data_IF_496041079618
#
_entry.id   IF_496041079618
#
_cell.length_a   1.000
_cell.length_b   1.000
_cell.length_c   1.000
_cell.angle_alpha   90.00
_cell.angle_beta   90.00
_cell.angle_gamma   90.00
#
_symmetry.space_group_name_H-M   'P 1'
#
loop_
_entity.id
_entity.type
_entity.pdbx_description
1 polymer ?
#
# COMPACT_ATOMS: atom_id res chain seq x y z
N UNK A 1 -6.32 14.22 -14.96
CA UNK A 1 -5.75 15.42 -13.45
C UNK A 1 -4.40 16.15 -13.70
N UNK A 2 -4.26 17.39 -13.52
CA UNK A 2 -3.06 18.23 -13.72
C UNK A 2 -2.55 18.32 -12.74
N UNK A 3 -1.22 17.53 -12.55
CA UNK A 3 0.09 17.70 -11.61
C UNK A 3 0.10 19.15 -10.91
N UNK A 4 -0.45 19.93 -11.93
CA UNK A 4 -0.09 21.26 -11.06
C UNK A 4 -0.65 21.44 -9.60
N UNK A 5 -1.71 21.12 -9.82
CA UNK A 5 -2.21 21.56 -8.68
C UNK A 5 -2.52 20.78 -7.35
N UNK A 6 -2.09 19.47 -7.45
CA UNK A 6 -1.15 19.04 -6.40
C UNK A 6 0.14 19.48 -5.54
N UNK A 7 0.89 19.76 -6.70
CA UNK A 7 1.93 20.51 -6.50
C UNK A 7 1.98 22.00 -6.28
N UNK A 8 0.77 22.50 -6.53
CA UNK A 8 0.92 23.97 -5.59
C UNK A 8 0.32 23.93 -3.84
N UNK A 9 -0.56 23.01 -3.96
CA UNK A 9 -0.48 22.63 -2.70
C UNK A 9 0.60 22.35 -1.45
N UNK A 10 1.46 21.11 -2.37
CA UNK A 10 2.49 20.90 -1.56
C UNK A 10 3.63 22.28 -0.96
N UNK A 11 3.45 23.12 -2.49
CA UNK A 11 4.41 24.32 -2.35
C UNK A 11 3.77 25.56 -1.36
N UNK A 12 2.77 25.46 -1.14
CA UNK A 12 2.41 26.32 -0.32
C UNK A 12 2.42 25.88 0.98
N UNK A 13 2.56 24.72 1.77
CA UNK A 13 2.99 24.19 2.92
C UNK A 13 4.10 23.66 2.76
N UNK A 14 4.95 24.14 2.29
CA UNK A 14 5.94 23.50 2.36
C UNK A 14 7.10 23.20 3.64
N UNK A 15 6.28 24.36 4.91
CA UNK A 15 6.83 24.23 6.33
C UNK A 15 6.51 23.19 7.16
N UNK A 16 5.33 22.46 6.49
CA UNK A 16 4.59 21.65 6.89
C UNK A 16 5.29 20.10 6.63
N UNK A 17 6.08 20.07 5.38
CA UNK A 17 6.74 19.00 4.82
C UNK A 17 8.23 18.79 5.09
N UNK A 18 8.60 20.06 5.75
CA UNK A 18 9.79 20.33 6.35
C UNK A 18 9.79 19.46 7.68
N UNK A 19 8.84 19.91 8.29
CA UNK A 19 8.46 19.21 10.03
C UNK A 19 8.31 17.64 9.50
N UNK A 20 7.92 17.22 8.18
CA UNK A 20 7.14 15.99 8.20
C UNK A 20 8.82 15.32 8.07
N UNK A 21 9.26 15.28 7.48
CA UNK A 21 11.01 15.31 6.73
C UNK A 21 12.04 15.40 7.87
N UNK A 22 12.00 15.96 8.55
CA UNK A 22 12.48 16.64 10.13
C UNK A 22 12.12 15.03 10.59
N UNK A 23 10.96 14.96 10.97
CA UNK A 23 10.47 13.92 11.82
C UNK A 23 11.34 12.35 11.64
N UNK A 24 11.28 12.43 10.06
CA UNK A 24 11.55 10.80 9.51
C UNK A 24 12.76 11.07 9.59
N UNK A 25 13.82 11.94 9.52
CA UNK A 25 14.84 12.00 9.45
C UNK A 25 15.65 11.58 10.73
N UNK A 26 14.96 12.24 11.49
CA UNK A 26 14.83 11.85 12.98
C UNK A 26 14.74 10.17 13.49
N UNK A 27 13.82 9.74 12.85
CA UNK A 27 13.10 7.93 13.11
C UNK A 27 14.05 7.25 12.46
N UNK A 28 14.69 7.71 10.85
CA UNK A 28 15.54 6.80 9.83
C UNK A 28 16.71 7.21 10.79
N UNK A 29 17.32 8.10 11.78
CA UNK A 29 18.47 8.27 12.23
C UNK A 29 18.52 6.62 13.60
N UNK A 30 17.38 7.09 14.03
CA UNK A 30 17.45 5.50 15.27
C UNK A 30 17.04 4.35 15.26
N UNK A 31 16.44 4.32 14.16
CA UNK A 31 15.72 2.70 12.93
C UNK A 31 17.45 1.27 13.39
N UNK A 32 18.41 2.35 12.42
CA UNK A 32 19.25 1.08 12.48
C UNK A 32 19.82 0.78 13.99
N UNK A 33 20.04 1.96 15.00
CA UNK A 33 20.67 1.94 16.19
C UNK A 33 19.84 0.83 16.92
N UNK A 34 18.71 0.67 16.71
CA UNK A 34 17.98 -0.47 17.33
C UNK A 34 18.78 -1.87 17.11
N UNK A 35 19.44 -1.98 15.95
CA UNK A 35 19.79 -2.97 15.67
C UNK A 35 21.25 -3.79 16.73
N UNK A 36 21.45 -2.32 17.34
CA UNK A 36 23.07 -2.99 18.50
C UNK A 36 22.63 -2.86 19.63
N UNK A 37 21.07 -2.92 20.08
CA UNK A 37 20.50 -2.70 20.89
C UNK A 37 20.58 -4.17 21.72
N UNK A 38 20.76 -5.24 20.63
CA UNK A 38 20.63 -6.69 21.82
C UNK A 38 22.44 -6.89 22.07
N UNK A 39 23.66 -6.53 21.13
CA UNK A 39 24.68 -6.56 21.29
C UNK A 39 25.39 -5.78 22.39
N UNK A 40 24.42 -4.47 22.55
CA UNK A 40 24.79 -4.03 23.97
C UNK A 40 24.60 -4.67 25.26
N UNK A 41 23.07 -5.38 25.24
CA UNK A 41 22.77 -6.30 25.97
C UNK A 41 23.53 -7.00 26.35
N UNK A 42 23.70 -8.35 25.28
CA UNK A 42 24.76 -9.39 25.54
C UNK A 42 26.12 -9.01 26.03
N UNK A 43 27.18 -7.77 25.39
CA UNK A 43 28.20 -7.43 25.90
C UNK A 43 28.21 -6.88 27.36
N UNK A 44 26.98 -6.88 28.14
CA UNK A 44 27.09 -6.40 29.31
C UNK A 44 27.59 -7.49 30.38
N UNK A 45 28.62 -7.17 31.13
CA UNK A 45 29.43 -7.74 32.41
C UNK A 45 29.27 -7.59 33.17
N UNK A 46 28.14 -6.64 33.91
CA UNK A 46 27.36 -6.29 34.92
C UNK A 46 25.97 -6.46 34.99
N UNK A 47 25.15 -6.91 35.82
CA UNK A 47 23.90 -6.66 36.56
C UNK A 47 23.99 -5.28 36.42
N UNK A 48 24.31 -4.03 37.07
CA UNK A 48 24.24 -2.90 36.83
C UNK A 48 24.57 -1.81 35.58
N UNK A 49 25.51 -2.44 34.48
CA UNK A 49 25.74 -2.01 33.31
C UNK A 49 24.53 -2.77 32.06
N UNK A 50 23.73 -4.02 32.63
CA UNK A 50 22.50 -4.48 32.25
C UNK A 50 21.67 -3.36 31.97
N UNK A 51 20.99 -3.18 33.34
CA UNK A 51 20.10 -1.82 33.47
C UNK A 51 20.20 -0.65 32.99
N UNK A 52 21.47 -0.25 33.09
CA UNK A 52 21.78 0.91 32.22
C UNK A 52 21.31 0.90 30.44
N UNK A 53 21.86 0.01 30.05
CA UNK A 53 21.79 -0.15 28.46
C UNK A 53 19.93 -0.81 28.21
N UNK A 54 19.33 -1.42 29.17
CA UNK A 54 17.46 -1.41 29.16
C UNK A 54 16.99 -0.38 29.31
N UNK A 55 17.71 0.43 30.16
CA UNK A 55 16.98 2.16 30.27
C UNK A 55 17.53 2.94 28.86
N UNK A 56 18.53 3.17 28.50
CA UNK A 56 19.04 3.92 26.71
C UNK A 56 18.18 2.41 25.77
N UNK A 57 17.78 1.62 25.89
CA UNK A 57 17.14 0.57 24.76
C UNK A 57 15.50 0.86 24.90
N UNK A 58 15.12 1.53 26.01
CA UNK A 58 13.61 2.34 26.36
C UNK A 58 13.85 3.63 25.35
N UNK A 59 14.85 4.22 26.31
CA UNK A 59 14.79 5.58 25.70
C UNK A 59 15.19 5.75 23.89
N UNK A 60 15.50 5.06 23.30
CA UNK A 60 16.11 4.81 21.92
C UNK A 60 14.16 4.65 21.09
N UNK A 61 13.67 3.30 22.28
CA UNK A 61 13.09 2.92 21.42
C UNK A 61 11.25 3.96 21.55
N UNK A 62 11.28 4.28 22.91
CA UNK A 62 10.53 5.61 22.93
C UNK A 62 10.86 6.60 22.03
N UNK A 63 11.77 7.00 22.23
CA UNK A 63 11.97 8.37 21.31
C UNK A 63 11.93 8.14 19.74
N UNK A 64 12.29 6.98 19.29
CA UNK A 64 11.39 6.54 17.90
C UNK A 64 10.40 6.35 17.80
N UNK A 65 9.55 5.55 18.59
CA UNK A 65 8.14 5.78 18.52
C UNK A 65 6.65 7.02 18.46
N UNK A 66 7.51 8.15 19.43
CA UNK A 66 7.16 9.37 19.41
C UNK A 66 7.01 10.42 18.64
N UNK A 67 8.59 10.34 17.53
CA UNK A 67 8.73 10.81 16.28
C UNK A 67 8.06 10.05 15.32
N UNK A 68 8.06 8.94 14.90
CA UNK A 68 7.31 7.92 14.33
C UNK A 68 5.67 8.47 14.47
N UNK A 69 5.20 8.70 15.29
CA UNK A 69 3.69 9.23 15.80
C UNK A 69 3.50 10.52 15.07
N UNK A 70 4.89 11.53 15.75
CA UNK A 70 4.39 12.57 15.03
C UNK A 70 4.50 12.85 13.44
N UNK A 71 5.53 12.32 13.08
CA UNK A 71 5.86 12.14 11.49
C UNK A 71 4.66 11.00 10.61
N UNK A 72 3.76 10.61 10.99
CA UNK A 72 2.76 9.96 10.41
C UNK A 72 1.56 11.18 10.46
N UNK A 73 1.40 11.87 11.71
CA UNK A 73 -0.03 12.96 11.89
C UNK A 73 0.67 13.77 11.44
N UNK A 74 2.13 14.70 11.19
CA UNK A 74 2.22 15.64 9.67
C UNK A 74 1.73 15.28 8.70
N UNK A 75 2.13 14.11 8.50
CA UNK A 75 2.02 13.47 6.58
C UNK A 75 0.02 13.39 6.73
N UNK A 76 -0.49 12.66 7.77
CA UNK A 76 -1.53 12.52 7.36
C UNK A 76 -2.63 13.74 7.62
N UNK A 77 -2.18 14.81 8.06
CA UNK A 77 -2.82 16.29 8.21
C UNK A 77 -2.46 16.85 6.33
N UNK A 78 -1.23 16.50 5.92
CA UNK A 78 -0.70 17.64 4.25
C UNK A 78 -1.86 16.37 3.80
N UNK A 79 -1.70 15.29 3.93
CA UNK A 79 -2.26 14.70 2.40
C UNK A 79 -3.90 14.51 2.78
N UNK A 80 -4.78 14.95 4.06
CA UNK A 80 -5.65 15.13 3.89
C UNK A 80 -6.22 16.04 3.63
N UNK A 81 -5.85 17.56 3.51
CA UNK A 81 -5.74 19.05 3.41
C UNK A 81 -5.23 18.72 1.68
N UNK A 82 -4.72 18.40 0.94
CA UNK A 82 -4.59 18.07 -0.32
C UNK A 82 -5.62 17.11 -1.30
N UNK A 83 -6.32 16.24 -0.25
CA UNK A 83 -7.21 15.42 -1.11
C UNK A 83 -8.80 16.36 -0.95
N UNK A 84 -8.68 17.02 0.28
CA UNK A 84 -9.53 18.16 0.61
C UNK A 84 -9.72 19.18 -0.74
N UNK A 85 -8.63 19.77 -1.09
CA UNK A 85 -8.78 20.84 -1.85
C UNK A 85 -8.80 20.63 -3.48
N UNK A 86 -8.46 19.01 -3.74
CA UNK A 86 -8.83 18.12 -4.23
C UNK A 86 -10.57 18.02 -4.61
N UNK A 87 -11.17 17.72 -3.39
CA UNK A 87 -12.67 17.82 -3.69
C UNK A 87 -13.27 18.76 -3.93
N UNK A 88 -12.63 19.83 -3.29
CA UNK A 88 -13.49 20.87 -3.59
C UNK A 88 -12.88 21.62 -4.94
N UNK A 89 -12.54 21.43 -5.33
CA UNK A 89 -11.92 21.68 -7.19
C UNK A 89 -12.83 21.03 -8.19
N UNK A 90 -12.56 19.28 -7.69
CA UNK A 90 -13.55 18.23 -8.46
C UNK A 90 -15.15 18.96 -8.23
N UNK A 91 -15.19 19.67 -7.47
CA UNK A 91 -17.48 19.85 -6.78
C UNK A 91 -17.39 20.78 -7.78
N UNK A 92 -16.53 21.64 -7.68
CA UNK A 92 -16.72 23.36 -8.48
C UNK A 92 -16.77 23.04 -9.91
N UNK A 93 -15.50 22.40 -10.33
CA UNK A 93 -15.75 21.93 -12.02
C UNK A 93 -16.98 21.38 -12.46
N UNK A 94 -17.72 20.12 -11.77
CA UNK A 94 -18.86 19.27 -11.90
C UNK A 94 -20.06 20.64 -11.51
N UNK A 95 -20.29 21.11 -11.14
CA UNK A 95 -20.84 21.99 -10.91
C UNK A 95 -21.00 23.16 -12.37
N UNK A 96 -19.99 23.48 -12.64
CA UNK A 96 -19.90 24.26 -13.64
C UNK A 96 -19.89 23.59 -15.29
N UNK A 97 -20.39 22.33 -15.18
CA UNK A 97 -20.53 21.74 -16.20
C UNK A 97 -21.75 21.67 -16.76
N UNK A 98 -21.79 21.41 -18.30
CA UNK A 98 -23.43 21.65 -18.76
C UNK A 98 -24.55 20.35 -18.30
N UNK A 99 -25.64 20.84 -18.06
CA UNK A 99 -26.60 19.78 -17.70
C UNK A 99 -27.05 18.20 -18.50
N UNK A 100 -26.47 18.46 -19.93
CA UNK A 100 -26.32 17.76 -20.67
C UNK A 100 -25.56 16.51 -20.55
N UNK A 101 -23.84 17.04 -20.21
CA UNK A 101 -23.20 16.49 -19.73
C UNK A 101 -23.20 15.42 -18.62
N UNK A 102 -23.78 16.35 -17.59
CA UNK A 102 -24.04 15.97 -16.28
C UNK A 102 -24.90 14.74 -16.08
N UNK A 103 -26.03 14.66 -17.09
CA UNK A 103 -27.22 13.33 -17.16
C UNK A 103 -26.60 12.35 -17.73
N UNK A 104 -25.55 12.59 -19.14
CA UNK A 104 -24.99 11.44 -19.53
C UNK A 104 -23.96 10.39 -18.70
N UNK A 105 -23.36 11.37 -17.83
CA UNK A 105 -22.64 10.41 -16.58
C UNK A 105 -23.27 10.18 -15.50
N UNK A 106 -24.32 11.01 -15.32
CA UNK A 106 -25.65 10.41 -14.16
C UNK A 106 -24.67 10.48 -12.60
N UNK A 107 -26.04 10.58 -11.54
CA UNK A 107 -25.11 10.76 -10.50
C UNK A 107 -24.44 10.06 -9.59
N UNK A 108 -24.24 8.41 -9.62
CA UNK A 108 -23.72 7.57 -9.42
C UNK A 108 -22.41 8.08 -9.63
N UNK A 109 -21.36 7.76 -10.78
CA UNK A 109 -20.58 8.37 -11.01
C UNK A 109 -19.81 9.37 -10.57
N UNK A 110 -20.57 10.74 -10.51
CA UNK A 110 -19.84 11.54 -9.99
C UNK A 110 -20.15 11.51 -7.86
N UNK A 111 -20.76 10.81 -7.46
CA UNK A 111 -20.89 10.18 -6.22
C UNK A 111 -19.39 9.71 -6.28
N UNK A 112 -19.39 8.53 -6.75
CA UNK A 112 -17.91 7.48 -6.98
C UNK A 112 -17.19 8.45 -7.27
N UNK A 113 -16.88 9.10 -7.71
CA UNK A 113 -15.41 9.91 -7.94
C UNK A 113 -15.23 11.03 -6.64
N UNK A 114 -16.26 11.44 -6.20
CA UNK A 114 -16.12 12.24 -4.39
C UNK A 114 -15.47 11.32 -3.40
N UNK A 115 -15.94 10.74 -3.61
CA UNK A 115 -16.26 9.58 -2.30
C UNK A 115 -14.87 8.41 -2.96
N UNK A 116 -14.89 7.23 -3.30
CA UNK A 116 -14.13 6.26 -3.53
C UNK A 116 -12.88 7.00 -4.53
N UNK A 117 -13.13 7.57 -5.24
CA UNK A 117 -11.96 7.49 -6.30
C UNK A 117 -10.51 8.62 -5.39
N UNK A 118 -11.15 9.48 -4.42
CA UNK A 118 -10.75 10.57 -3.77
C UNK A 118 -9.96 9.54 -2.51
N UNK A 119 -10.89 8.39 -2.00
CA UNK A 119 -9.90 7.97 -1.50
C UNK A 119 -8.71 7.21 -1.72
N UNK A 120 -8.92 6.54 -3.18
CA UNK A 120 -8.35 5.33 -3.49
C UNK A 120 -6.87 6.51 -3.64
N UNK A 121 -7.30 8.20 -4.25
CA UNK A 121 -5.87 8.54 -4.31
C UNK A 121 -5.21 9.33 -2.54
N UNK A 122 -6.15 9.26 -2.17
CA UNK A 122 -5.09 9.27 -0.64
C UNK A 122 -4.35 7.44 -0.44
N UNK A 123 -4.95 6.81 -0.31
CA UNK A 123 -4.73 5.52 -0.12
C UNK A 123 -3.35 5.04 -1.16
N UNK A 124 -3.64 5.12 -2.03
CA UNK A 124 -2.64 4.51 -3.30
C UNK A 124 -1.39 5.47 -3.68
N UNK A 125 -1.73 7.11 -3.93
CA UNK A 125 -1.29 8.18 -4.20
C UNK A 125 -0.06 8.51 -2.88
N UNK A 126 -1.12 9.08 -2.21
CA UNK A 126 -0.09 9.80 -0.61
C UNK A 126 0.44 9.26 0.32
N UNK A 127 0.02 7.49 0.52
CA UNK A 127 0.56 6.96 1.45
C UNK A 127 1.84 6.12 0.76
N UNK A 128 1.52 6.22 -0.34
CA UNK A 128 2.86 5.70 -1.16
C UNK A 128 4.15 6.16 -1.19
N UNK A 129 3.88 7.70 -1.50
CA UNK A 129 4.86 8.83 -1.14
C UNK A 129 5.32 8.91 0.16
N UNK A 130 4.60 8.34 1.11
CA UNK A 130 5.00 8.73 2.34
C UNK A 130 5.63 7.64 2.75
N UNK A 131 5.23 6.02 2.34
CA UNK A 131 6.43 5.23 2.29
C UNK A 131 7.84 4.82 1.63
N UNK A 132 7.30 5.39 0.69
CA UNK A 132 8.72 5.92 0.11
C UNK A 132 9.93 6.62 0.49
N UNK A 133 8.98 7.96 1.15
CA UNK A 133 10.04 8.68 2.27
C UNK A 133 10.85 8.51 3.43
N UNK A 134 9.69 7.76 3.79
CA UNK A 134 10.16 6.56 5.17
C UNK A 134 10.28 6.03 5.30
N UNK A 135 10.51 4.66 4.73
CA UNK A 135 11.66 3.68 4.58
C UNK A 135 12.94 3.93 3.55
N UNK A 136 12.56 4.92 2.89
CA UNK A 136 13.81 5.02 1.82
C UNK A 136 14.64 6.08 2.58
N UNK A 137 14.27 6.51 3.61
CA UNK A 137 15.01 7.53 4.74
C UNK A 137 15.82 6.19 5.58
N UNK A 138 14.97 5.28 6.26
CA UNK A 138 15.75 4.39 6.96
C UNK A 138 16.82 3.18 6.02
N UNK A 139 16.28 3.27 4.74
CA UNK A 139 17.19 2.34 4.32
C UNK A 139 18.68 3.17 4.00
N UNK A 140 18.64 4.54 3.64
CA UNK A 140 19.94 5.03 3.23
C UNK A 140 20.82 5.65 4.75
N UNK A 141 19.46 5.66 6.15
CA UNK A 141 20.83 5.87 6.99
C UNK A 141 21.27 4.72 7.17
N UNK A 142 20.90 3.18 6.92
CA UNK A 142 21.37 2.02 7.44
C UNK A 142 22.24 1.66 6.76
N UNK A 143 22.64 1.94 5.37
CA UNK A 143 22.80 1.41 4.27
C UNK A 143 24.76 2.73 4.91
N UNK A 144 24.34 3.75 5.23
CA UNK A 144 25.16 4.98 5.64
C UNK A 144 25.88 4.08 6.75
N UNK A 145 25.46 3.72 7.51
CA UNK A 145 25.73 3.45 8.91
C UNK A 145 26.56 1.91 8.65
N UNK A 146 25.88 0.87 7.94
CA UNK A 146 27.03 -0.48 7.72
C UNK A 146 28.21 0.20 6.88
N UNK A 147 28.01 1.11 6.16
CA UNK A 147 29.53 1.81 5.44
C UNK A 147 30.39 1.71 6.09
N UNK A 148 29.97 2.83 7.26
CA UNK A 148 30.57 3.61 8.41
C UNK A 148 31.81 2.00 9.21
N UNK A 149 30.81 1.16 9.30
CA UNK A 149 30.96 -0.20 10.38
C UNK A 149 32.00 -0.87 9.41
N UNK A 150 31.84 -1.08 8.62
CA UNK A 150 32.50 -1.94 7.88
C UNK A 150 32.04 -2.05 6.69
N UNK A 151 32.79 -1.57 5.47
CA UNK A 151 32.50 -2.43 3.88
C UNK A 151 32.39 -3.45 3.02
N UNK A 152 33.09 -4.34 3.71
CA UNK A 152 32.90 -5.50 3.43
C UNK A 152 31.50 -5.98 4.30
N UNK A 153 31.14 -6.06 5.21
CA UNK A 153 29.64 -6.40 5.62
C UNK A 153 28.50 -5.88 4.92
N UNK A 154 28.68 -4.52 4.83
CA UNK A 154 27.74 -3.70 3.51
C UNK A 154 27.98 -4.82 1.88
N UNK A 155 28.64 -5.18 1.72
CA UNK A 155 29.03 -5.80 0.20
C UNK A 155 28.31 -7.03 0.57
N UNK A 156 28.56 -7.85 1.44
CA UNK A 156 27.80 -9.14 1.88
C UNK A 156 26.81 -9.24 2.40
N UNK A 157 25.91 -8.05 3.07
CA UNK A 157 24.57 -7.49 2.87
C UNK A 157 23.57 -7.42 1.38
N UNK A 158 24.51 -6.56 1.01
CA UNK A 158 23.91 -6.11 -0.28
C UNK A 158 24.20 -7.85 -1.16
N UNK A 159 24.74 -8.42 -1.32
CA UNK A 159 24.97 -9.70 -2.63
C UNK A 159 23.86 -10.48 -1.82
N UNK A 160 23.48 -10.60 -0.92
CA UNK A 160 22.47 -11.45 -0.16
C UNK A 160 21.03 -10.72 -0.75
N UNK A 161 20.88 -9.62 -0.23
CA UNK A 161 19.52 -8.97 -0.36
C UNK A 161 19.43 -8.23 -1.88
N UNK A 162 20.11 -8.12 -2.64
CA UNK A 162 20.20 -7.94 -4.34
C UNK A 162 19.32 -8.75 -5.42
N UNK A 163 19.80 -10.12 -4.99
CA UNK A 163 19.00 -11.33 -6.02
C UNK A 163 17.43 -11.92 -5.58
N UNK A 164 17.24 -11.49 -4.65
CA UNK A 164 16.04 -11.85 -4.11
C UNK A 164 14.86 -10.35 -5.20
N UNK A 165 15.27 -9.39 -4.95
CA UNK A 165 14.79 -7.93 -5.68
C UNK A 165 14.51 -8.28 -7.26
N UNK A 166 15.66 -8.95 -7.75
CA UNK A 166 15.09 -9.38 -9.61
C UNK A 166 14.68 -11.03 -9.33
N UNK A 167 14.87 -11.82 -8.72
CA UNK A 167 13.70 -13.01 -9.05
C UNK A 167 12.44 -12.95 -9.03
N UNK A 168 11.82 -12.02 -8.54
CA UNK A 168 9.86 -11.56 -8.58
C UNK A 168 9.54 -11.22 -10.09
N UNK A 169 10.43 -10.69 -10.89
CA UNK A 169 9.95 -10.43 -12.06
C UNK A 169 9.62 -11.44 -12.85
N UNK A 170 10.05 -12.83 -12.78
CA UNK A 170 9.77 -13.95 -13.86
C UNK A 170 8.58 -14.30 -13.01
N UNK A 171 7.92 -14.38 -11.71
CA UNK A 171 6.85 -14.87 -11.28
C UNK A 171 5.69 -13.72 -10.88
N UNK A 172 6.58 -12.29 -11.78
CA UNK A 172 5.43 -11.33 -11.60
C UNK A 172 4.74 -11.21 -13.07
N UNK A 173 5.16 -12.12 -14.00
CA UNK A 173 4.68 -12.00 -15.66
C UNK A 173 3.83 -13.06 -15.21
N UNK A 174 3.80 -14.28 -14.59
CA UNK A 174 2.65 -15.20 -14.42
C UNK A 174 1.81 -14.41 -13.08
N UNK A 175 1.91 -14.38 -12.43
CA UNK A 175 0.57 -13.72 -11.80
C UNK A 175 0.03 -12.90 -12.23
N UNK A 176 0.66 -11.82 -13.10
CA UNK A 176 -0.01 -11.11 -13.99
C UNK A 176 -1.24 -11.48 -15.11
N UNK A 177 -0.64 -12.28 -15.47
CA UNK A 177 -1.18 -13.61 -16.43
C UNK A 177 -2.54 -14.16 -15.88
N UNK A 178 -2.25 -14.65 -14.41
CA UNK A 178 -3.38 -15.46 -14.04
C UNK A 178 -4.05 -14.49 -13.12
N UNK A 179 -3.88 -13.03 -12.77
CA UNK A 179 -4.88 -11.74 -12.49
C UNK A 179 -5.61 -11.56 -13.53
N UNK A 180 -5.26 -11.54 -14.74
CA UNK A 180 -6.13 -10.89 -16.07
C UNK A 180 -6.83 -11.57 -16.41
N UNK A 181 -6.76 -13.05 -16.16
CA UNK A 181 -7.57 -14.73 -16.99
C UNK A 181 -8.27 -14.25 -15.45
N UNK A 182 -8.41 -14.50 -14.32
CA UNK A 182 -9.31 -14.20 -12.87
C UNK A 182 -10.27 -13.20 -12.84
N UNK A 183 -9.74 -11.22 -13.93
CA UNK A 183 -10.43 -10.56 -14.01
C UNK A 183 -11.45 -10.75 -15.10
N UNK A 184 -10.61 -10.96 -16.17
CA UNK A 184 -11.87 -11.78 -17.77
C UNK A 184 -12.91 -12.22 -17.17
N UNK A 185 -13.06 -13.50 -15.96
CA UNK A 185 -13.67 -14.49 -15.93
C UNK A 185 -14.85 -13.94 -15.15
N UNK A 186 -14.55 -13.20 -14.28
CA UNK A 186 -15.20 -12.33 -13.03
C UNK A 186 -16.07 -11.30 -13.95
N UNK A 187 -15.65 -10.93 -15.07
CA UNK A 187 -16.33 -10.37 -15.49
C UNK A 187 -17.57 -10.61 -16.34
N UNK A 188 -17.50 -11.84 -16.96
CA UNK A 188 -18.37 -12.90 -17.19
C UNK A 188 -19.31 -13.18 -16.07
N UNK A 189 -18.51 -13.61 -15.14
CA UNK A 189 -19.37 -13.75 -14.62
C UNK A 189 -20.71 -13.03 -13.79
N UNK A 190 -19.85 -11.66 -13.39
CA UNK A 190 -20.78 -10.33 -13.37
C UNK A 190 -21.92 -9.98 -14.31
N UNK A 191 -21.91 -10.36 -15.82
CA UNK A 191 -22.63 -10.52 -16.70
C UNK A 191 -23.81 -11.12 -16.19
N UNK A 192 -23.20 -12.42 -15.86
CA UNK A 192 -24.54 -13.50 -15.85
C UNK A 192 -25.67 -13.51 -14.73
N UNK A 193 -24.63 -12.76 -13.37
CA UNK A 193 -25.46 -12.36 -12.45
C UNK A 193 -26.44 -11.56 -12.73
N UNK A 194 -25.93 -10.23 -13.64
CA UNK A 194 -26.96 -9.19 -13.86
C UNK A 194 -27.97 -9.77 -14.58
N UNK A 195 -27.98 -10.86 -15.59
CA UNK A 195 -28.57 -11.33 -16.44
C UNK A 195 -29.93 -11.92 -15.65
N UNK A 196 -29.51 -12.49 -14.91
CA UNK A 196 -29.99 -13.44 -13.49
C UNK A 196 -31.03 -12.73 -12.96
N UNK A 197 -30.11 -11.85 -12.39
CA UNK A 197 -31.19 -10.91 -11.47
C UNK A 197 -32.20 -10.29 -12.38
N UNK A 198 -31.62 -9.19 -13.73
CA UNK A 198 -32.50 -8.73 -14.48
C UNK A 198 -33.76 -9.49 -14.83
N UNK A 199 -33.61 -10.69 -15.20
CA UNK A 199 -34.52 -11.89 -15.48
C UNK A 199 -35.65 -12.63 -14.82
N UNK A 200 -35.06 -12.07 -13.36
CA UNK A 200 -35.71 -12.79 -12.36
C UNK A 200 -37.23 -13.18 -12.45
N UNK A 201 -38.19 -11.90 -12.78
CA UNK A 201 -39.66 -12.09 -12.74
C UNK A 201 -40.08 -13.08 -13.95
N UNK A 202 -39.26 -13.34 -15.37
CA UNK A 202 -39.15 -13.78 -16.04
C UNK A 202 -38.99 -14.95 -15.83
N UNK A 203 -37.81 -15.51 -14.90
CA UNK A 203 -37.24 -16.46 -14.24
C UNK A 203 -38.23 -17.12 -13.52
N UNK A 204 -39.17 -16.83 -12.86
CA UNK A 204 -40.30 -16.72 -11.78
C UNK A 204 -41.52 -17.17 -12.48
N UNK A 205 -42.00 -16.87 -13.32
CA UNK A 205 -43.08 -16.80 -14.16
C UNK A 205 -42.81 -17.70 -14.81
N UNK A 206 -42.29 -18.74 -15.26
CA UNK A 206 -41.90 -19.54 -16.50
C UNK A 206 -41.35 -21.06 -15.50
N UNK A 207 -41.10 -20.86 -14.19
CA UNK A 207 -41.16 -21.93 -13.35
C UNK A 207 -39.74 -22.85 -14.01
N UNK A 208 -38.50 -21.84 -13.50
CA UNK A 208 -36.80 -22.05 -14.60
C UNK A 208 -36.18 -21.94 -13.06
N UNK A 209 -36.49 -21.93 -11.86
CA UNK A 209 -35.43 -21.52 -11.04
C UNK A 209 -34.44 -22.67 -11.31
N UNK A 210 -34.93 -23.59 -11.37
CA UNK A 210 -33.69 -24.87 -10.91
C UNK A 210 -32.40 -24.86 -11.85
N UNK A 211 -33.01 -25.00 -13.49
CA UNK A 211 -32.45 -24.64 -14.54
C UNK A 211 -31.38 -23.35 -14.33
N UNK A 212 -32.04 -22.39 -13.87
CA UNK A 212 -30.98 -21.00 -13.85
C UNK A 212 -29.97 -21.13 -12.55
N UNK A 213 -30.07 -21.53 -11.64
CA UNK A 213 -29.35 -22.31 -10.46
C UNK A 213 -28.71 -22.80 -10.45
N UNK A 214 -28.67 -24.15 -11.47
CA UNK A 214 -27.51 -25.13 -11.71
C UNK A 214 -26.76 -24.34 -13.01
N UNK A 215 -27.01 -23.32 -13.83
CA UNK A 215 -26.31 -22.40 -14.60
C UNK A 215 -25.38 -21.47 -13.61
N UNK A 216 -26.06 -21.14 -12.91
CA UNK A 216 -25.45 -20.17 -11.96
C UNK A 216 -24.04 -21.10 -10.74
N UNK A 217 -24.94 -22.21 -10.44
CA UNK A 217 -24.01 -22.68 -9.98
C UNK A 217 -22.26 -23.29 -10.71
N UNK A 218 -22.29 -23.32 -11.89
CA UNK A 218 -21.42 -24.16 -12.72
C UNK A 218 -20.63 -22.24 -13.13
N UNK A 219 -21.65 -21.19 -13.11
CA UNK A 219 -20.59 -20.89 -13.48
C UNK A 219 -19.36 -19.77 -12.40
N UNK A 220 -20.38 -19.92 -10.66
CA UNK A 220 -19.85 -20.18 -9.66
C UNK A 220 -18.52 -21.07 -9.61
N UNK A 221 -18.37 -22.09 -10.26
CA UNK A 221 -17.37 -22.97 -10.11
C UNK A 221 -16.52 -22.31 -11.00
N UNK A 222 -16.64 -21.80 -12.17
CA UNK A 222 -15.73 -21.77 -13.21
C UNK A 222 -14.57 -20.46 -13.05
N UNK A 223 -15.74 -19.20 -11.75
CA UNK A 223 -15.47 -18.58 -11.23
C UNK A 223 -14.08 -18.91 -10.17
N UNK A 224 -14.42 -19.42 -9.23
CA UNK A 224 -13.83 -19.83 -8.30
C UNK A 224 -12.38 -20.65 -8.65
N UNK A 225 -12.66 -21.70 -9.97
CA UNK A 225 -11.51 -22.41 -10.25
C UNK A 225 -10.01 -21.20 -10.86
N UNK A 226 -10.82 -20.09 -11.40
CA UNK A 226 -9.68 -19.02 -11.56
C UNK A 226 -9.33 -18.27 -10.25
N UNK A 227 -9.86 -18.05 -9.68
CA UNK A 227 -9.81 -17.42 -8.13
C UNK A 227 -8.67 -18.29 -7.61
N UNK A 228 -9.18 -19.22 -7.34
CA UNK A 228 -7.97 -20.53 -6.82
C UNK A 228 -6.19 -20.37 -7.40
N UNK A 229 -6.42 -20.28 -9.11
CA UNK A 229 -5.28 -19.95 -9.87
C UNK A 229 -4.63 -18.75 -9.59
N UNK A 230 -5.10 -18.10 -9.22
CA UNK A 230 -4.40 -16.28 -9.31
C UNK A 230 -4.14 -16.92 -7.62
N UNK A 231 -4.79 -16.95 -6.29
CA UNK A 231 -4.72 -16.99 -5.16
C UNK A 231 -3.07 -18.07 -4.56
N UNK A 232 -3.36 -19.17 -5.71
CA UNK A 232 -2.15 -19.53 -5.39
C UNK A 232 -1.45 -19.56 -5.93
N UNK A 233 -0.32 -18.69 -6.89
CA UNK A 233 0.48 -17.45 -7.79
C UNK A 233 0.95 -17.02 -6.59
N UNK A 234 -0.01 -15.95 -6.07
CA UNK A 234 0.06 -15.01 -5.22
C UNK A 234 0.62 -15.80 -3.71
N UNK A 235 0.06 -16.80 -3.43
CA UNK A 235 0.60 -17.44 -2.34
C UNK A 235 2.07 -17.69 -2.99
N UNK A 236 2.03 -18.39 -3.46
CA UNK A 236 3.52 -19.08 -3.91
C UNK A 236 4.82 -17.86 -4.23
N UNK A 237 4.22 -16.24 -4.49
CA UNK A 237 5.15 -15.23 -4.79
C UNK A 237 5.29 -14.79 -2.66
N UNK A 238 4.12 -14.70 -2.19
CA UNK A 238 4.62 -14.39 -0.77
C UNK A 238 5.57 -15.21 0.16
N UNK A 239 5.27 -16.57 -0.38
CA UNK A 239 6.10 -17.52 0.17
C UNK A 239 7.00 -17.29 -0.04
N UNK A 240 7.84 -17.28 -1.30
CA UNK A 240 9.19 -17.32 -1.90
C UNK A 240 10.07 -16.01 -1.17
N UNK A 241 8.92 -14.94 -1.24
CA UNK A 241 9.41 -13.56 -0.82
C UNK A 241 9.95 -13.45 0.11
N UNK A 242 9.05 -14.52 1.46
CA UNK A 242 9.00 -14.57 3.08
C UNK A 242 10.62 -15.39 3.37
N UNK A 243 10.71 -16.39 2.44
CA UNK A 243 11.85 -17.41 2.73
C UNK A 243 13.23 -16.81 2.57
N UNK A 244 13.55 -15.42 1.20
CA UNK A 244 14.24 -14.39 1.21
C UNK A 244 14.41 -13.97 1.72
N UNK A 245 13.34 -13.06 2.63
CA UNK A 245 12.98 -12.41 3.83
C UNK A 245 13.89 -13.03 5.24
N UNK A 246 13.36 -14.26 5.35
CA UNK A 246 14.08 -14.85 6.51
C UNK A 246 15.43 -15.23 6.61
N UNK A 247 16.40 -15.14 5.47
CA UNK A 247 17.39 -16.18 5.05
C UNK A 247 18.69 -14.48 5.03
N UNK A 248 17.87 -13.51 5.11
CA UNK A 248 18.62 -11.95 5.80
C UNK A 248 18.54 -11.88 7.58
#
# INVERSE_FOLDING_TARGET
MNNQTVNDYFKHHWAKLIVFVLFTAVVSFFAPLKSFQLKWLIDSKSKQEALGYMGLVFLITFTSWFFERLSRRSFTKLACGAVEQVRGQVMERVLRRPVSQYQREGDAAYLSLLTTDLRTLYDDYYMSIFNIVFWGGIMLCALGMYLYISPVMLAAILLVTVPPLVLPRKMNERLKAARDAFSLQMAGYTQQLKELLGGFEVIRGFLREDAYAARHRDAARQARTSELGYQQSLNAMVVNTSLISNLI
#
